data_IF_739438751884
#
_entry.id   IF_739438751884
#
_cell.length_a   1.000
_cell.length_b   1.000
_cell.length_c   1.000
_cell.angle_alpha   90.00
_cell.angle_beta   90.00
_cell.angle_gamma   90.00
#
_symmetry.space_group_name_H-M   'P 1'
#
loop_
_entity.id
_entity.type
_entity.pdbx_description
1 polymer ?
#
# COMPACT_ATOMS: atom_id res chain seq x y z
N UNK A 1 -42.75 11.47 12.63
CA UNK A 1 -41.79 11.79 13.62
C UNK A 1 -41.28 10.77 14.09
N UNK A 2 -39.53 10.68 14.06
CA UNK A 2 -38.66 9.82 13.97
C UNK A 2 -38.65 9.47 15.50
N UNK A 3 -38.35 8.60 16.03
CA UNK A 3 -38.18 8.72 17.90
C UNK A 3 -37.17 8.72 18.16
N UNK A 4 -36.88 9.48 19.23
CA UNK A 4 -35.36 10.05 19.77
C UNK A 4 -34.78 8.28 20.37
N UNK A 5 -35.10 7.12 20.16
CA UNK A 5 -34.22 6.31 19.83
C UNK A 5 -34.01 5.83 18.51
N UNK A 6 -34.73 5.93 17.22
CA UNK A 6 -34.55 5.39 16.12
C UNK A 6 -33.12 6.66 15.55
N UNK A 7 -32.96 7.80 16.37
CA UNK A 7 -32.24 8.67 16.19
C UNK A 7 -30.58 8.44 16.64
N UNK A 8 -31.10 7.82 17.67
CA UNK A 8 -29.98 7.05 18.49
C UNK A 8 -29.13 6.10 18.23
N UNK A 9 -29.93 5.36 18.08
CA UNK A 9 -29.14 3.80 17.00
C UNK A 9 -29.28 4.12 15.23
N UNK A 10 -29.23 5.50 14.72
CA UNK A 10 -29.09 5.60 13.52
C UNK A 10 -27.69 6.06 13.84
N UNK A 11 -27.16 6.97 14.66
CA UNK A 11 -26.22 7.65 15.28
C UNK A 11 -24.93 6.61 15.48
N UNK A 12 -25.38 5.71 16.66
CA UNK A 12 -24.36 4.61 17.10
C UNK A 12 -24.37 3.56 15.60
N UNK A 13 -24.84 3.19 14.61
CA UNK A 13 -24.38 2.48 13.27
C UNK A 13 -23.75 3.56 12.45
N UNK A 14 -23.93 4.82 12.35
CA UNK A 14 -23.09 5.39 11.84
C UNK A 14 -21.91 5.53 12.05
N UNK A 15 -21.69 5.94 13.86
CA UNK A 15 -20.38 5.75 14.28
C UNK A 15 -19.49 4.53 14.14
N UNK A 16 -20.01 3.36 14.35
CA UNK A 16 -19.24 2.17 14.48
C UNK A 16 -18.62 1.81 12.73
N UNK A 17 -19.54 2.69 12.07
CA UNK A 17 -19.04 1.96 10.14
C UNK A 17 -17.54 2.70 10.11
N UNK A 18 -17.75 4.58 10.64
CA UNK A 18 -16.59 4.70 10.62
C UNK A 18 -15.41 4.93 11.75
N UNK A 19 -15.55 4.31 12.48
CA UNK A 19 -14.68 3.47 13.25
C UNK A 19 -14.22 2.25 12.33
N UNK A 20 -14.69 1.44 11.96
CA UNK A 20 -14.45 -0.15 11.35
C UNK A 20 -13.60 0.83 9.84
N UNK A 21 -14.21 1.80 9.06
CA UNK A 21 -13.34 2.30 8.16
C UNK A 21 -11.97 2.99 8.53
N UNK A 22 -12.05 3.77 9.63
CA UNK A 22 -10.51 4.21 10.15
C UNK A 22 -9.70 3.12 10.48
N UNK A 23 -10.19 2.05 10.95
CA UNK A 23 -9.28 0.68 11.22
C UNK A 23 -8.50 0.31 9.98
N UNK A 24 -9.57 -0.02 9.10
CA UNK A 24 -9.14 -0.51 8.16
C UNK A 24 -7.71 0.16 7.28
N UNK A 25 -8.27 1.75 7.07
CA UNK A 25 -7.24 2.50 6.73
C UNK A 25 -5.55 2.47 7.88
N UNK A 26 -5.89 2.41 9.17
CA UNK A 26 -4.91 2.11 9.91
C UNK A 26 -4.51 1.08 9.40
N UNK A 27 -4.60 -0.21 9.32
CA UNK A 27 -4.13 -1.70 9.17
C UNK A 27 -3.40 -1.39 7.79
N UNK A 28 -3.58 -0.48 6.95
CA UNK A 28 -3.48 -0.36 5.54
C UNK A 28 -1.88 0.62 5.51
N UNK A 29 -1.97 1.79 6.30
CA UNK A 29 -0.67 2.34 6.52
C UNK A 29 0.44 1.52 7.16
N UNK A 30 -0.32 1.01 8.73
CA UNK A 30 0.51 0.17 9.35
C UNK A 30 1.46 -1.05 8.47
N UNK A 31 0.39 -1.37 7.45
CA UNK A 31 1.06 -2.67 6.57
C UNK A 31 2.48 -2.10 5.68
N UNK A 32 1.74 -0.79 4.84
CA UNK A 32 3.17 -0.07 4.49
C UNK A 32 4.19 0.20 4.96
N UNK A 33 4.23 0.58 6.24
CA UNK A 33 5.48 0.89 7.09
C UNK A 33 6.25 -0.43 7.52
N UNK A 34 5.50 -1.40 7.79
CA UNK A 34 6.72 -2.87 8.14
C UNK A 34 6.90 -3.20 6.68
N UNK A 35 6.17 -3.07 5.58
CA UNK A 35 6.72 -3.18 4.50
C UNK A 35 8.09 -2.68 4.00
N UNK A 36 8.17 -1.27 4.22
CA UNK A 36 9.04 -0.44 3.75
C UNK A 36 9.90 -0.25 5.06
N UNK A 37 9.67 -1.01 6.31
CA UNK A 37 11.10 -1.21 7.46
C UNK A 37 11.65 -2.76 6.71
N UNK A 38 11.00 -3.18 6.48
CA UNK A 38 11.56 -4.56 6.01
C UNK A 38 12.00 -4.92 4.52
N UNK A 39 11.97 -3.62 3.39
CA UNK A 39 12.87 -3.29 2.33
C UNK A 39 14.14 -2.72 2.88
N UNK A 40 13.97 -2.08 3.92
CA UNK A 40 15.06 -0.76 4.25
C UNK A 40 16.50 -1.78 5.10
N UNK A 41 15.86 -2.91 5.53
CA UNK A 41 16.64 -4.32 6.09
C UNK A 41 17.00 -5.25 5.20
N UNK A 42 16.31 -5.66 4.59
CA UNK A 42 17.03 -6.63 3.37
C UNK A 42 18.06 -5.73 2.37
N UNK A 43 17.38 -4.18 2.06
CA UNK A 43 18.74 -3.34 1.02
C UNK A 43 20.27 -3.20 2.23
N UNK A 44 19.83 -3.32 3.36
CA UNK A 44 21.64 -3.40 3.93
C UNK A 44 21.95 -4.65 3.84
N UNK A 45 20.78 -5.26 3.84
CA UNK A 45 21.34 -7.11 3.83
C UNK A 45 22.57 -7.18 2.01
N UNK A 46 21.87 -6.56 1.56
CA UNK A 46 22.38 -6.48 0.01
C UNK A 46 21.21 -7.19 -0.59
N UNK A 47 20.31 -8.08 0.00
CA UNK A 47 19.36 -8.60 -0.60
C UNK A 47 18.26 -7.79 -1.91
N UNK A 48 18.38 -6.99 -1.88
CA UNK A 48 17.48 -5.92 -2.57
C UNK A 48 18.89 -4.97 -3.12
N UNK A 49 18.90 -4.97 -4.47
CA UNK A 49 19.80 -4.25 -5.26
C UNK A 49 19.51 -2.64 -6.09
N UNK A 50 20.39 -2.00 -6.24
CA UNK A 50 19.93 -0.65 -7.23
C UNK A 50 19.41 0.63 -6.13
N UNK A 51 18.91 1.63 -6.29
CA UNK A 51 18.02 1.86 -5.73
C UNK A 51 16.95 2.16 -5.05
N UNK A 52 17.18 2.26 -3.91
CA UNK A 52 15.94 1.63 -3.12
C UNK A 52 15.36 3.31 -2.65
N UNK A 53 14.11 3.48 -2.83
CA UNK A 53 13.37 5.28 -2.15
C UNK A 53 12.21 4.58 -1.18
N UNK A 54 12.72 4.31 0.03
CA UNK A 54 11.63 4.06 0.93
C UNK A 54 10.71 5.41 0.89
N UNK A 55 8.75 4.79 1.20
CA UNK A 55 7.87 5.65 1.63
C UNK A 55 7.73 5.85 2.73
N UNK A 56 8.22 5.48 3.95
CA UNK A 56 8.17 5.76 4.87
C UNK A 56 7.82 7.16 5.50
N UNK A 57 6.85 7.21 6.27
CA UNK A 57 6.28 8.35 6.91
C UNK A 57 5.16 8.86 6.07
N UNK A 58 4.78 8.51 4.34
CA UNK A 58 3.93 9.14 3.17
C UNK A 58 2.69 8.00 3.18
N UNK A 59 2.68 7.20 4.56
CA UNK A 59 1.22 6.52 4.55
C UNK A 59 0.32 6.56 4.33
N UNK A 60 0.19 7.90 4.97
CA UNK A 60 -1.23 8.68 4.94
C UNK A 60 -2.03 8.88 3.93
N UNK A 61 -0.80 9.61 2.68
CA UNK A 61 -0.87 9.97 1.92
C UNK A 61 -1.33 8.69 0.48
N UNK A 62 -0.73 7.63 0.19
CA UNK A 62 -1.01 7.03 -0.29
C UNK A 62 -2.40 6.13 0.19
N UNK A 63 -2.45 5.85 1.42
CA UNK A 63 -3.61 5.56 1.47
C UNK A 63 -5.11 6.52 1.67
N UNK A 64 -5.19 7.63 1.97
CA UNK A 64 -5.43 8.31 1.80
C UNK A 64 -6.10 8.85 0.52
N UNK A 65 -5.13 8.71 -0.46
CA UNK A 65 -5.59 9.48 -2.31
C UNK A 65 -5.87 8.14 -2.42
N UNK A 66 -5.90 6.91 -2.48
CA UNK A 66 -6.07 5.26 -3.11
C UNK A 66 -7.41 5.37 -2.64
N UNK A 67 -8.09 5.31 -0.91
CA UNK A 67 -9.17 5.12 -0.71
C UNK A 67 -10.65 5.84 -0.91
N UNK A 68 -10.20 6.95 -1.97
CA UNK A 68 -11.14 7.60 -2.87
C UNK A 68 -11.25 7.33 -4.25
N UNK A 69 -10.75 6.76 -4.96
CA UNK A 69 -10.63 6.18 -6.37
C UNK A 69 -11.45 4.98 -6.32
N UNK A 70 -12.01 4.68 -7.41
CA UNK A 70 -12.73 3.70 -8.42
C UNK A 70 -11.63 2.46 -8.44
N UNK A 71 -12.03 0.86 -8.45
CA UNK A 71 -10.69 -0.08 -9.34
C UNK A 71 -10.75 0.49 -10.82
N UNK A 72 -11.34 1.21 -11.43
CA UNK A 72 -11.41 1.20 -12.50
C UNK A 72 -10.56 2.53 -12.83
N UNK A 73 -10.35 3.12 -12.08
CA UNK A 73 -9.10 4.74 -12.12
C UNK A 73 -7.95 4.30 -12.24
N UNK A 74 -6.92 5.07 -13.13
CA UNK A 74 -5.84 4.90 -13.34
C UNK A 74 -4.92 5.83 -12.64
N UNK A 75 -3.73 5.29 -11.82
CA UNK A 75 -3.10 5.99 -11.01
C UNK A 75 -1.37 5.80 -12.10
N UNK A 76 -0.93 7.54 -11.59
CA UNK A 76 0.50 7.57 -12.55
C UNK A 76 1.23 7.94 -11.05
N UNK A 77 2.27 7.50 -10.58
CA UNK A 77 2.88 7.91 -9.84
C UNK A 77 4.48 7.77 -9.79
N UNK A 78 5.10 8.21 -9.46
CA UNK A 78 6.78 8.69 -9.32
C UNK A 78 7.69 7.75 -8.24
N UNK A 79 8.80 7.88 -8.53
CA UNK A 79 9.84 6.80 -7.96
C UNK A 79 9.46 6.24 -6.46
N UNK A 80 8.50 6.76 -5.64
CA UNK A 80 8.07 6.46 -4.13
C UNK A 80 6.70 5.68 -4.30
N UNK A 81 6.43 4.71 -5.49
CA UNK A 81 5.12 4.26 -5.68
C UNK A 81 4.69 2.87 -4.76
N UNK A 82 5.86 2.31 -3.87
CA UNK A 82 5.53 1.01 -2.98
C UNK A 82 3.90 1.68 -2.17
N UNK A 83 3.79 2.39 -1.57
CA UNK A 83 3.13 2.81 -0.61
C UNK A 83 1.73 2.75 -1.74
N UNK A 84 1.57 3.71 -2.72
CA UNK A 84 0.23 3.59 -3.92
C UNK A 84 0.26 2.11 -4.12
N UNK A 85 1.12 1.38 -4.68
CA UNK A 85 0.67 0.20 -5.21
C UNK A 85 0.31 -0.86 -3.85
N UNK A 86 0.72 -1.15 -3.14
CA UNK A 86 0.31 -1.87 -1.84
C UNK A 86 -0.95 -1.15 -1.29
N UNK A 87 -1.14 -0.15 -0.89
CA UNK A 87 -2.44 0.40 -0.81
C UNK A 87 -3.55 0.31 -2.29
N UNK A 88 -3.41 0.02 -3.22
CA UNK A 88 -3.86 -0.41 -4.52
C UNK A 88 -4.26 -1.70 -4.52
N UNK A 89 -4.26 -2.95 -3.23
CA UNK A 89 -3.88 -4.34 -3.13
C UNK A 89 -3.19 -5.16 -3.90
N UNK A 90 -1.77 -4.73 -4.02
CA UNK A 90 -1.23 -5.60 -4.60
C UNK A 90 -0.63 -6.30 -3.75
N UNK A 91 -0.37 -7.77 -4.04
CA UNK A 91 0.09 -8.90 -3.24
C UNK A 91 1.56 -8.05 -2.45
N UNK A 92 2.29 -8.55 -0.86
CA UNK A 92 2.70 -7.88 -0.24
C UNK A 92 4.08 -8.64 -0.64
N UNK A 93 3.61 -10.04 -0.82
CA UNK A 93 4.67 -10.89 -0.82
C UNK A 93 5.45 -10.72 -2.25
N UNK A 94 4.38 -10.94 -3.29
CA UNK A 94 5.39 -10.77 -5.18
C UNK A 94 5.44 -9.52 -4.88
N UNK A 95 5.47 -8.30 -4.02
CA UNK A 95 5.92 -6.62 -4.34
C UNK A 95 7.53 -7.13 -3.68
N UNK A 96 7.47 -7.49 -2.75
CA UNK A 96 9.08 -8.06 -1.87
C UNK A 96 9.62 -8.89 -3.04
N UNK A 97 9.04 -10.43 -3.39
CA UNK A 97 9.70 -10.58 -4.46
C UNK A 97 10.19 -10.14 -5.89
N UNK A 98 9.25 -8.54 -5.98
CA UNK A 98 9.47 -8.24 -7.24
C UNK A 98 11.09 -7.38 -7.10
N UNK A 99 11.06 -6.77 -5.60
CA UNK A 99 12.54 -5.86 -5.27
C UNK A 99 13.63 -6.95 -5.04
N UNK A 100 13.32 -8.23 -4.87
CA UNK A 100 14.58 -8.61 -4.55
C UNK A 100 15.20 -9.60 -6.06
N UNK A 101 14.23 -9.03 -7.43
CA UNK A 101 14.60 -9.91 -8.41
C UNK A 101 14.29 -11.18 -8.64
N UNK A 102 13.16 -11.78 -8.08
CA UNK A 102 12.48 -12.95 -8.13
C UNK A 102 11.31 -13.25 -9.34
N UNK A 103 11.79 -14.35 -9.97
CA UNK A 103 10.67 -14.76 -11.38
C UNK A 103 9.00 -14.76 -10.64
N UNK A 104 8.84 -14.50 -9.19
CA UNK A 104 7.69 -14.54 -8.17
C UNK A 104 7.08 -13.24 -8.52
N UNK A 105 8.04 -12.12 -8.94
CA UNK A 105 7.43 -10.47 -8.15
C UNK A 105 6.25 -10.40 -9.59
N UNK A 106 5.95 -9.34 -9.40
CA UNK A 106 4.78 -8.62 -10.26
C UNK A 106 4.80 -8.16 -11.59
N UNK A 107 6.00 -7.57 -12.02
CA UNK A 107 6.44 -7.10 -13.42
C UNK A 107 7.70 -7.58 -14.01
N UNK A 108 7.89 -8.93 -13.60
CA UNK A 108 9.34 -9.57 -14.32
C UNK A 108 10.96 -8.70 -13.93
N UNK A 109 11.24 -7.97 -13.06
CA UNK A 109 11.95 -7.14 -13.11
C UNK A 109 13.38 -7.13 -13.47
N UNK A 110 13.52 -8.72 -13.69
CA UNK A 110 14.75 -9.50 -14.29
C UNK A 110 14.64 -9.59 -15.50
N UNK A 111 13.87 -9.41 -16.32
CA UNK A 111 13.92 -9.08 -17.39
C UNK A 111 14.13 -7.49 -18.37
N UNK A 112 14.09 -6.70 -17.65
CA UNK A 112 14.82 -4.91 -17.72
C UNK A 112 15.41 -5.05 -17.11
N UNK A 113 16.56 -6.01 -16.33
CA UNK A 113 17.68 -5.24 -16.15
C UNK A 113 18.87 -5.95 -17.46
N UNK A 114 18.56 -7.30 -17.61
CA UNK A 114 19.16 -7.92 -19.02
C UNK A 114 19.38 -7.03 -20.26
N UNK A 115 18.01 -6.31 -20.05
CA UNK A 115 18.03 -5.47 -21.59
C UNK A 115 18.69 -4.21 -21.32
N UNK A 116 19.18 -3.88 -19.82
CA UNK A 116 19.90 -2.54 -20.03
C UNK A 116 20.97 -2.84 -20.35
N UNK A 117 21.54 -4.44 -20.12
CA UNK A 117 23.17 -4.59 -20.13
C UNK A 117 23.37 -4.95 -21.58
N UNK A 118 22.89 -5.13 -22.31
CA UNK A 118 22.98 -4.91 -24.03
C UNK A 118 23.17 -3.67 -24.73
#
# INVERSE_FOLDING_TARGET
>A
MATLKEEKNKKSKKSNIEKIEMLELFKQMYLIRQFELACGENYTKGNIRGFLHLYIGQEATAVGSISCLNDEDYIITHYRDHGHALARGLDVNRSMSELFGKKTGLSCLLYTSDAADE
#
